data_IF_924514211699
#
_entry.id   IF_924514211699
#
_cell.length_a   1.000
_cell.length_b   1.000
_cell.length_c   1.000
_cell.angle_alpha   90.00
_cell.angle_beta   90.00
_cell.angle_gamma   90.00
#
_symmetry.space_group_name_H-M   'P 1'
#
loop_
_entity.id
_entity.type
_entity.pdbx_description
1 polymer ?
#
# COMPACT_ATOMS: atom_id res chain seq x y z
N UNK A 1 96.86 29.69 -57.98
CA UNK A 1 96.97 30.20 -59.77
C UNK A 1 95.44 29.68 -60.26
N UNK A 2 94.97 30.89 -60.43
CA UNK A 2 93.54 30.89 -60.78
C UNK A 2 93.63 29.67 -62.36
N UNK A 3 92.42 29.41 -62.46
CA UNK A 3 91.63 29.51 -63.66
C UNK A 3 90.17 28.77 -63.24
N UNK A 4 88.97 30.08 -63.12
CA UNK A 4 87.73 29.68 -63.37
C UNK A 4 87.50 30.11 -64.87
N UNK A 5 86.70 29.41 -65.69
CA UNK A 5 85.65 29.53 -66.87
C UNK A 5 84.67 29.11 -66.53
N UNK A 6 83.94 29.96 -66.70
CA UNK A 6 82.69 30.46 -67.08
C UNK A 6 81.82 29.94 -68.52
N UNK A 7 81.09 29.27 -69.18
CA UNK A 7 80.22 29.20 -70.12
C UNK A 7 78.91 29.26 -69.68
N UNK A 8 77.96 30.09 -70.30
CA UNK A 8 76.73 30.44 -69.58
C UNK A 8 75.74 29.30 -70.46
N UNK A 9 74.59 29.19 -69.72
CA UNK A 9 73.09 28.59 -69.97
C UNK A 9 72.78 28.26 -72.27
N UNK A 10 72.16 27.23 -72.28
CA UNK A 10 70.80 27.30 -73.02
C UNK A 10 70.00 26.30 -71.98
N UNK A 11 69.42 27.52 -72.15
CA UNK A 11 67.76 26.89 -70.98
C UNK A 11 66.48 26.70 -72.12
N UNK A 12 66.21 25.23 -72.29
CA UNK A 12 64.93 25.04 -73.19
C UNK A 12 64.39 24.66 -72.26
N UNK A 13 62.65 24.73 -71.95
CA UNK A 13 61.89 24.23 -70.98
C UNK A 13 61.39 22.91 -71.23
N UNK A 14 61.98 21.52 -70.58
CA UNK A 14 61.00 20.43 -70.24
C UNK A 14 60.00 20.84 -69.20
N UNK A 15 58.66 20.91 -69.90
CA UNK A 15 57.47 20.75 -69.12
C UNK A 15 57.71 19.64 -67.98
N UNK A 16 57.26 20.04 -66.74
CA UNK A 16 56.93 19.38 -65.58
C UNK A 16 55.78 18.68 -65.49
N UNK A 17 55.31 17.54 -65.89
CA UNK A 17 54.42 16.78 -65.29
C UNK A 17 54.93 15.84 -64.36
N UNK A 18 55.09 16.59 -63.03
CA UNK A 18 54.67 15.71 -61.61
C UNK A 18 53.67 15.58 -61.36
N UNK A 19 53.13 14.57 -61.46
CA UNK A 19 51.64 13.85 -60.91
C UNK A 19 51.18 13.95 -59.58
N UNK A 20 51.23 14.95 -58.82
CA UNK A 20 50.88 14.47 -57.58
C UNK A 20 49.80 13.86 -57.71
N UNK A 21 50.64 12.32 -56.42
CA UNK A 21 50.10 11.33 -56.05
C UNK A 21 48.93 11.82 -54.93
N UNK A 22 47.37 12.11 -55.29
CA UNK A 22 46.32 12.73 -54.20
C UNK A 22 46.43 11.40 -53.59
N UNK A 23 47.19 11.38 -52.40
CA UNK A 23 46.42 10.72 -51.24
C UNK A 23 44.84 10.95 -51.02
N UNK A 24 44.31 10.26 -51.69
CA UNK A 24 42.64 10.48 -50.93
C UNK A 24 42.53 10.56 -48.93
N UNK A 25 43.36 11.11 -48.65
CA UNK A 25 43.05 11.25 -46.94
C UNK A 25 41.42 11.31 -46.98
N UNK A 26 40.89 9.77 -46.90
CA UNK A 26 39.61 9.62 -46.51
C UNK A 26 39.47 10.26 -45.35
N UNK A 27 38.97 11.38 -45.04
CA UNK A 27 38.36 11.46 -43.53
C UNK A 27 37.50 10.56 -42.81
N UNK A 28 38.29 9.69 -41.60
CA UNK A 28 37.71 9.19 -41.08
C UNK A 28 36.62 9.87 -40.45
N UNK A 29 35.03 9.63 -41.10
CA UNK A 29 34.08 10.32 -40.74
C UNK A 29 33.39 9.47 -39.63
N UNK A 30 34.23 9.40 -38.54
CA UNK A 30 33.19 9.30 -37.05
C UNK A 30 32.26 9.96 -37.28
N UNK A 31 31.14 9.53 -37.40
CA UNK A 31 29.52 9.73 -36.64
C UNK A 31 29.79 9.47 -35.12
N UNK A 32 30.23 11.07 -34.82
CA UNK A 32 29.70 10.96 -33.70
C UNK A 32 28.24 10.76 -33.71
N UNK A 33 27.97 10.15 -32.97
CA UNK A 33 26.36 9.57 -32.63
C UNK A 33 26.58 10.79 -31.46
N UNK A 34 25.73 12.09 -31.36
CA UNK A 34 25.74 12.51 -30.18
C UNK A 34 24.88 11.65 -29.31
N UNK A 35 25.85 11.15 -28.06
CA UNK A 35 25.19 10.86 -26.44
C UNK A 35 24.58 12.10 -26.28
N UNK A 36 22.96 11.30 -26.59
CA UNK A 36 21.70 12.30 -25.56
C UNK A 36 22.04 11.77 -24.79
N UNK A 37 22.10 13.03 -23.82
CA UNK A 37 22.20 13.19 -22.24
C UNK A 37 20.56 12.99 -21.58
N UNK A 38 20.33 13.23 -20.54
CA UNK A 38 19.16 13.31 -19.94
C UNK A 38 18.93 15.07 -19.47
N UNK A 39 17.58 15.46 -20.34
CA UNK A 39 17.21 16.89 -20.68
C UNK A 39 17.00 17.40 -18.85
N UNK A 40 17.42 18.22 -18.34
CA UNK A 40 16.79 19.11 -16.86
C UNK A 40 14.98 18.33 -16.40
N UNK A 41 14.07 18.69 -18.23
CA UNK A 41 12.81 18.62 -18.36
C UNK A 41 12.61 17.11 -17.63
N UNK A 42 13.42 16.48 -18.48
CA UNK A 42 12.52 15.06 -18.75
C UNK A 42 13.13 14.17 -17.19
N UNK A 43 13.99 14.70 -16.68
CA UNK A 43 14.02 14.16 -14.70
C UNK A 43 13.14 14.96 -13.92
N UNK A 44 12.48 16.08 -13.98
CA UNK A 44 11.31 16.74 -13.54
C UNK A 44 10.23 16.18 -14.04
N UNK A 45 9.85 15.65 -15.00
CA UNK A 45 8.77 14.98 -15.46
C UNK A 45 9.28 13.52 -14.82
N UNK A 46 10.70 12.78 -14.76
CA UNK A 46 9.94 11.62 -13.89
C UNK A 46 10.12 11.93 -12.60
N UNK A 47 10.03 12.94 -11.99
CA UNK A 47 10.42 12.71 -10.24
C UNK A 47 8.27 13.02 -10.04
N UNK A 48 7.70 13.59 -11.25
CA UNK A 48 6.67 13.91 -11.38
C UNK A 48 5.71 13.07 -11.35
N UNK A 49 5.96 11.99 -12.04
CA UNK A 49 5.05 10.67 -12.12
C UNK A 49 5.40 10.00 -11.15
N UNK A 50 6.74 10.07 -10.47
CA UNK A 50 6.98 9.42 -9.42
C UNK A 50 6.39 10.13 -8.29
N UNK A 51 5.95 11.14 -7.55
CA UNK A 51 5.00 11.36 -6.80
C UNK A 51 3.63 11.17 -6.98
N UNK A 52 3.37 11.46 -7.74
CA UNK A 52 1.56 10.66 -8.20
C UNK A 52 1.86 8.68 -8.14
N UNK A 53 2.84 8.34 -8.28
CA UNK A 53 3.00 6.99 -7.80
C UNK A 53 2.52 6.85 -6.34
N UNK A 54 3.82 7.03 -6.13
CA UNK A 54 4.03 7.15 -4.51
C UNK A 54 2.89 7.25 -3.85
N UNK A 55 1.95 8.48 -4.17
CA UNK A 55 1.27 8.91 -3.26
C UNK A 55 0.11 7.83 -3.52
N UNK A 56 -0.26 7.21 -4.56
CA UNK A 56 -1.05 5.93 -4.95
C UNK A 56 -0.98 4.89 -4.02
N UNK A 57 0.44 4.64 -4.25
CA UNK A 57 0.73 3.50 -3.50
C UNK A 57 0.68 3.85 -2.31
N UNK A 58 0.92 4.52 -1.60
CA UNK A 58 0.50 4.74 -0.01
C UNK A 58 -0.76 4.93 0.65
N UNK A 59 -1.58 5.26 -0.14
CA UNK A 59 -2.95 5.12 -0.12
C UNK A 59 -3.17 3.77 -0.23
N UNK A 60 -3.12 3.32 -1.34
CA UNK A 60 -3.60 1.63 -1.52
C UNK A 60 -3.37 0.79 -0.13
N UNK A 61 -1.85 0.65 0.35
CA UNK A 61 -1.29 0.47 1.41
C UNK A 61 -2.56 0.76 2.73
N UNK A 62 -2.01 1.86 2.97
CA UNK A 62 -3.39 2.33 4.18
C UNK A 62 -4.51 1.82 4.03
N UNK A 63 -5.43 1.55 2.76
CA UNK A 63 -6.13 1.35 2.74
C UNK A 63 -6.21 -0.77 2.68
N UNK A 64 -5.70 -1.28 2.42
CA UNK A 64 -5.21 -2.59 2.56
C UNK A 64 -5.50 -2.91 4.27
N UNK A 65 -4.73 -2.07 5.06
CA UNK A 65 -4.53 -2.13 6.21
C UNK A 65 -5.79 -2.34 7.13
N UNK A 66 -6.26 -0.92 6.98
CA UNK A 66 -7.60 -0.48 7.34
C UNK A 66 -8.79 -1.90 6.92
N UNK A 67 -8.37 -2.32 6.16
CA UNK A 67 -9.53 -3.07 5.42
C UNK A 67 -8.93 -4.95 6.14
N UNK A 68 -7.93 -5.17 6.31
CA UNK A 68 -7.48 -6.36 6.75
C UNK A 68 -7.62 -6.43 7.70
N UNK A 69 -8.07 -5.13 9.19
CA UNK A 69 -8.34 -4.99 10.56
C UNK A 69 -9.51 -5.52 10.36
N UNK A 70 -10.34 -5.01 9.51
CA UNK A 70 -11.94 -4.91 9.87
C UNK A 70 -11.97 -6.40 9.63
N UNK A 71 -11.49 -7.30 8.39
CA UNK A 71 -11.84 -8.51 8.01
C UNK A 71 -11.52 -9.30 9.14
N UNK A 72 -10.40 -9.34 9.96
CA UNK A 72 -10.09 -9.57 10.86
C UNK A 72 -10.90 -9.83 12.19
N UNK A 73 -11.51 -8.56 12.35
CA UNK A 73 -12.38 -8.24 13.54
C UNK A 73 -13.74 -9.17 13.12
N UNK A 74 -14.35 -9.07 11.88
CA UNK A 74 -15.41 -10.11 11.57
C UNK A 74 -15.62 -11.18 11.52
N UNK A 75 -14.53 -11.59 11.45
CA UNK A 75 -14.09 -13.72 11.63
C UNK A 75 -13.60 -13.74 12.97
N UNK A 76 -13.17 -12.91 14.20
CA UNK A 76 -12.49 -13.40 15.57
C UNK A 76 -13.94 -13.09 16.38
N UNK A 77 -14.72 -11.69 15.98
CA UNK A 77 -15.76 -11.09 17.02
C UNK A 77 -16.86 -12.22 17.18
N UNK A 78 -17.18 -12.65 16.55
CA UNK A 78 -18.45 -13.78 16.16
C UNK A 78 -17.82 -15.12 17.22
N UNK A 79 -16.50 -15.20 17.20
CA UNK A 79 -16.31 -16.44 17.78
C UNK A 79 -16.24 -16.22 19.48
N UNK A 80 -15.90 -14.72 19.53
CA UNK A 80 -15.01 -14.00 21.01
C UNK A 80 -16.81 -14.26 21.53
N UNK A 81 -17.69 -13.04 20.95
CA UNK A 81 -19.33 -12.92 21.21
C UNK A 81 -19.87 -14.28 21.82
N UNK A 82 -19.67 -15.61 21.12
CA UNK A 82 -20.31 -16.73 21.06
C UNK A 82 -19.73 -17.35 22.63
N UNK A 83 -18.23 -17.72 22.75
CA UNK A 83 -17.33 -17.85 23.78
C UNK A 83 -17.77 -17.21 25.30
N UNK A 84 -18.63 -15.97 24.81
CA UNK A 84 -18.58 -15.14 26.18
C UNK A 84 -20.05 -15.25 26.60
N UNK A 85 -20.96 -15.44 25.44
CA UNK A 85 -21.84 -15.93 25.43
C UNK A 85 -22.41 -17.16 26.20
N UNK A 86 -21.70 -18.34 25.68
CA UNK A 86 -21.66 -19.97 26.26
C UNK A 86 -21.07 -19.80 28.03
N UNK A 87 -20.06 -18.69 28.61
CA UNK A 87 -19.95 -18.74 29.71
C UNK A 87 -20.97 -18.16 30.58
N UNK A 88 -21.76 -16.82 29.99
CA UNK A 88 -22.93 -16.63 30.85
C UNK A 88 -23.98 -16.83 30.77
N UNK A 89 -24.44 -18.19 30.08
CA UNK A 89 -25.11 -19.42 29.73
C UNK A 89 -24.68 -20.09 31.30
N UNK A 90 -24.06 -20.31 31.24
CA UNK A 90 -23.08 -21.44 32.08
C UNK A 90 -23.18 -21.06 33.80
N UNK A 91 -23.05 -19.27 33.57
CA UNK A 91 -23.16 -18.90 35.22
C UNK A 91 -24.96 -18.69 35.45
N UNK A 92 -25.25 -19.03 36.79
CA UNK A 92 -26.77 -18.44 37.04
C UNK A 92 -27.00 -17.16 36.99
N UNK A 93 -27.85 -16.56 36.48
CA UNK A 93 -28.50 -15.20 35.66
C UNK A 93 -28.41 -13.69 36.34
N UNK A 94 -28.51 -14.01 37.38
CA UNK A 94 -28.39 -12.70 38.62
C UNK A 94 -27.61 -12.01 38.32
N UNK A 95 -26.43 -12.67 37.84
CA UNK A 95 -24.79 -10.92 37.86
C UNK A 95 -25.02 -10.50 36.47
N UNK A 96 -25.54 -10.74 35.30
CA UNK A 96 -25.45 -10.58 34.19
C UNK A 96 -25.55 -9.40 33.85
N UNK A 97 -26.28 -8.30 34.23
CA UNK A 97 -26.39 -7.36 33.82
C UNK A 97 -25.56 -5.81 34.02
N UNK A 98 -25.21 -5.83 32.51
CA UNK A 98 -24.14 -4.35 32.84
C UNK A 98 -22.91 -5.23 32.72
N UNK A 99 -22.18 -5.88 32.79
CA UNK A 99 -20.84 -6.74 32.61
C UNK A 99 -20.02 -6.07 31.51
N UNK A 100 -18.84 -5.92 31.79
CA UNK A 100 -18.56 -5.49 30.57
C UNK A 100 -16.62 -5.62 31.08
N UNK A 101 -15.78 -5.78 30.20
CA UNK A 101 -14.12 -5.98 30.51
C UNK A 101 -13.11 -6.26 29.11
N UNK A 102 -12.50 -6.38 29.49
CA UNK A 102 -11.88 -7.31 28.37
C UNK A 102 -11.27 -8.49 27.87
N UNK A 103 -10.64 -8.89 26.62
CA UNK A 103 -10.52 -10.16 26.52
C UNK A 103 -8.65 -10.94 27.05
N UNK A 104 -8.33 -10.13 27.57
CA UNK A 104 -6.95 -10.36 28.56
C UNK A 104 -5.63 -9.72 27.37
N UNK A 105 -4.55 -10.42 27.57
CA UNK A 105 -3.41 -10.84 26.77
C UNK A 105 -3.69 -11.47 25.24
N UNK A 106 -4.66 -11.98 25.16
CA UNK A 106 -5.21 -13.43 23.52
C UNK A 106 -5.48 -12.12 23.00
N UNK A 107 -6.11 -11.07 23.01
CA UNK A 107 -6.69 -10.59 22.10
C UNK A 107 -6.75 -8.91 22.58
N UNK A 108 -5.60 -8.37 22.68
CA UNK A 108 -5.60 -6.85 23.12
C UNK A 108 -6.14 -5.97 22.11
N UNK A 109 -7.01 -5.07 22.83
CA UNK A 109 -7.62 -4.03 21.97
C UNK A 109 -9.13 -5.06 22.06
N UNK A 110 -9.35 -5.58 22.16
CA UNK A 110 -10.93 -6.79 22.36
C UNK A 110 -11.29 -6.03 23.65
N UNK A 111 -12.92 -5.50 23.07
CA UNK A 111 -13.64 -5.24 24.68
C UNK A 111 -15.06 -5.94 24.44
N UNK A 112 -15.19 -6.22 25.27
CA UNK A 112 -16.90 -6.78 25.69
C UNK A 112 -17.96 -6.13 26.58
N UNK A 113 -19.52 -6.38 26.14
CA UNK A 113 -19.89 -5.51 26.99
C UNK A 113 -21.33 -6.68 27.18
N UNK A 114 -21.42 -6.42 28.11
CA UNK A 114 -23.15 -7.38 27.94
C UNK A 114 -24.29 -6.34 28.91
N UNK A 115 -25.56 -6.48 27.76
CA UNK A 115 -27.07 -5.64 28.45
C UNK A 115 -27.88 -6.75 28.12
N UNK A 116 -28.22 -6.50 29.37
CA UNK A 116 -29.85 -7.28 29.34
C UNK A 116 -30.99 -6.88 29.69
N UNK A 117 -31.95 -6.78 28.55
CA UNK A 117 -33.23 -5.83 28.65
C UNK A 117 -34.44 -7.09 28.53
N UNK A 118 -35.58 -6.70 29.51
CA UNK A 118 -36.98 -7.21 29.68
C UNK A 118 -37.70 -7.23 28.67
N UNK A 119 -38.37 -7.86 27.85
CA UNK A 119 -38.90 -8.52 26.37
C UNK A 119 -40.30 -7.70 26.67
N UNK A 120 -40.58 -6.64 26.99
CA UNK A 120 -42.30 -6.24 27.52
C UNK A 120 -42.69 -6.25 25.81
N UNK A 121 -43.96 -7.13 25.48
CA UNK A 121 -44.20 -7.69 23.72
C UNK A 121 -46.24 -7.70 24.31
N UNK A 122 -47.11 -6.56 23.73
CA UNK A 122 -48.32 -6.36 24.22
C UNK A 122 -49.29 -7.99 22.76
N UNK A 123 -47.87 -8.61 22.16
CA UNK A 123 -48.26 -9.64 21.77
C UNK A 123 -48.28 -11.62 22.27
N UNK A 124 -47.12 -11.43 23.34
CA UNK A 124 -47.43 -12.52 23.74
C UNK A 124 -47.75 -12.45 25.37
N UNK A 125 -48.29 -11.19 25.58
CA UNK A 125 -48.91 -11.43 26.81
C UNK A 125 -48.23 -11.50 28.40
N UNK A 126 -48.35 -12.03 29.52
CA UNK A 126 -47.92 -12.80 30.84
C UNK A 126 -46.80 -13.71 29.98
N UNK A 127 -46.51 -14.25 29.21
CA UNK A 127 -45.34 -15.01 28.45
C UNK A 127 -43.79 -13.99 28.21
N UNK A 128 -44.58 -12.41 27.88
CA UNK A 128 -43.35 -11.45 28.07
C UNK A 128 -42.46 -11.26 28.94
N UNK A 129 -43.56 -11.45 30.24
CA UNK A 129 -42.39 -11.23 31.24
C UNK A 129 -41.52 -11.98 31.96
N UNK A 130 -41.59 -13.44 31.36
CA UNK A 130 -40.22 -14.24 31.81
C UNK A 130 -39.29 -14.11 30.34
N UNK A 131 -39.35 -13.47 29.50
CA UNK A 131 -38.80 -13.22 28.30
C UNK A 131 -37.52 -12.38 28.61
N UNK A 132 -36.12 -12.95 28.50
CA UNK A 132 -35.02 -11.81 29.03
C UNK A 132 -34.18 -11.82 27.46
N UNK A 133 -33.79 -10.62 27.15
CA UNK A 133 -32.92 -10.11 25.85
C UNK A 133 -31.49 -10.04 26.20
N UNK A 134 -30.85 -10.96 26.23
CA UNK A 134 -29.41 -10.28 26.53
C UNK A 134 -28.63 -10.45 25.16
N UNK A 135 -27.84 -8.68 25.35
CA UNK A 135 -27.39 -8.41 24.01
C UNK A 135 -25.51 -8.33 24.56
N UNK A 136 -24.94 -9.36 23.91
CA UNK A 136 -23.51 -9.26 23.73
C UNK A 136 -22.71 -8.66 22.77
N UNK A 137 -22.17 -7.71 23.26
CA UNK A 137 -21.54 -6.79 22.48
C UNK A 137 -19.96 -6.82 22.40
N UNK A 138 -19.19 -7.28 21.49
CA UNK A 138 -17.73 -6.97 21.15
C UNK A 138 -17.31 -5.93 20.36
N UNK A 139 -16.15 -4.95 21.08
CA UNK A 139 -15.68 -4.09 20.38
C UNK A 139 -14.20 -4.20 20.53
N UNK A 140 -13.67 -3.20 18.90
CA UNK A 140 -12.18 -3.18 19.18
C UNK A 140 -11.67 -1.86 18.53
N UNK A 141 -10.95 -1.69 19.22
CA UNK A 141 -9.97 -0.30 19.12
C UNK A 141 -10.83 0.93 19.58
N UNK A 142 -11.06 1.00 20.57
CA UNK A 142 -11.97 2.11 20.88
C UNK A 142 -13.80 2.50 20.44
N UNK A 143 -14.05 1.79 20.39
CA UNK A 143 -15.75 1.20 19.30
C UNK A 143 -15.47 1.65 18.02
N UNK A 144 -13.57 1.79 17.65
CA UNK A 144 -13.82 1.84 15.69
C UNK A 144 -14.91 0.90 14.89
N UNK A 145 -14.79 -0.62 15.29
CA UNK A 145 -15.54 -1.66 15.47
C UNK A 145 -16.52 -2.47 16.83
N UNK A 146 -17.25 -2.61 16.20
CA UNK A 146 -18.42 -3.25 17.02
C UNK A 146 -19.49 -4.41 16.10
N UNK A 147 -19.47 -5.38 17.18
CA UNK A 147 -20.12 -6.91 16.81
C UNK A 147 -21.12 -6.88 18.04
N UNK A 148 -22.05 -7.30 17.78
CA UNK A 148 -23.55 -7.59 18.83
C UNK A 148 -24.18 -9.00 18.32
N UNK A 149 -24.32 -9.86 19.23
CA UNK A 149 -24.63 -10.86 19.33
C UNK A 149 -25.97 -10.89 20.19
N UNK A 150 -27.04 -11.35 20.00
CA UNK A 150 -28.96 -10.78 20.68
C UNK A 150 -29.37 -12.67 21.04
N UNK A 151 -29.15 -12.61 22.37
CA UNK A 151 -30.10 -13.80 22.65
C UNK A 151 -31.27 -14.12 23.10
N UNK A 152 -31.99 -14.47 23.04
CA UNK A 152 -33.59 -14.84 23.58
C UNK A 152 -33.52 -15.70 24.94
N UNK A 153 -33.70 -15.59 26.01
CA UNK A 153 -33.64 -16.47 27.03
C UNK A 153 -35.69 -16.84 28.00
N UNK A 154 -36.23 -17.47 27.57
CA UNK A 154 -37.32 -17.57 28.23
C UNK A 154 -36.69 -18.30 29.84
N UNK A 155 -37.11 -17.28 31.00
CA UNK A 155 -36.60 -18.04 32.29
C UNK A 155 -38.26 -18.67 32.82
N UNK A 156 -38.52 -19.43 32.95
CA UNK A 156 -39.60 -20.79 33.65
C UNK A 156 -39.35 -20.19 34.74
N UNK A 157 -40.54 -19.82 36.01
CA UNK A 157 -40.06 -19.63 37.33
C UNK A 157 -40.57 -21.29 37.71
#
# INVERSE_FOLDING_TARGET
>A
MSIRIKSYSSQKPASGIRHPVSGIQQPATGIQHPVSGFTLLEVLIAMAIMAIVLVSVYRLHSQTLSMTTANRFYTQAPLLAQSKMAQLEALSSDSVSGDSGDFGDKFPGYGWHVSTEDVSSEALGEAAEDLKRIDVTVTLNENEYEYTVRLYRMMSE
#
